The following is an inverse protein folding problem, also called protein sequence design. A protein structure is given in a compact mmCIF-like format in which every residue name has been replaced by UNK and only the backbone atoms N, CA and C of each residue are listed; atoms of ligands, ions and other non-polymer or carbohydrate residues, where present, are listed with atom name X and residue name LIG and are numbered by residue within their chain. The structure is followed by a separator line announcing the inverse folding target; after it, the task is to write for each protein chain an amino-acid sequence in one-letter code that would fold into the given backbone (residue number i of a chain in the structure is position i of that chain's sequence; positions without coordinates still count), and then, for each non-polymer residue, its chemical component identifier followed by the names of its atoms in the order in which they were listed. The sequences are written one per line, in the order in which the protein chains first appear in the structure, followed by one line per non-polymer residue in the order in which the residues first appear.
data_IF_438986880525
#
_entry.id   IF_438986880525
#
_cell.length_a   1.000
_cell.length_b   1.000
_cell.length_c   1.000
_cell.angle_alpha   90.00
_cell.angle_beta   90.00
_cell.angle_gamma   90.00
#
_symmetry.space_group_name_H-M   'P 1'
#
loop_
_entity.id
_entity.type
_entity.pdbx_description
1 polymer ?
#
# COMPACT_ATOMS: atom_id res chain seq x y z
N UNK A 1 -13.91 -0.31 0.67
CA UNK A 1 -13.79 -0.76 2.09
C UNK A 1 -12.32 0.35 2.63
N UNK A 2 -12.62 0.12 4.04
CA UNK A 2 -11.54 1.23 4.46
C UNK A 2 -10.64 0.15 4.77
N UNK A 3 -9.29 0.88 4.94
CA UNK A 3 -7.90 0.13 5.55
C UNK A 3 -6.79 1.18 6.20
N UNK A 4 -6.05 0.24 7.21
CA UNK A 4 -5.35 1.38 7.91
C UNK A 4 -3.85 0.76 6.98
N UNK A 5 -2.71 1.26 6.61
CA UNK A 5 -1.86 0.60 5.25
C UNK A 5 -0.49 1.09 6.87
N UNK A 6 0.37 -0.38 7.05
CA UNK A 6 1.33 -0.50 7.65
C UNK A 6 2.07 0.31 7.21
N UNK A 7 3.33 1.01 7.54
CA UNK A 7 4.41 1.58 7.14
C UNK A 7 5.11 0.32 6.69
N UNK A 8 5.00 -0.21 6.48
CA UNK A 8 5.68 -1.62 5.55
C UNK A 8 5.44 -1.54 4.65
N UNK A 9 4.02 -1.17 3.99
CA UNK A 9 3.91 -1.39 2.72
C UNK A 9 4.12 -0.62 1.66
N UNK A 10 4.38 1.11 2.73
CA UNK A 10 4.92 2.70 2.04
C UNK A 10 6.53 1.83 1.43
N UNK A 11 7.46 1.58 2.61
CA UNK A 11 8.71 1.17 2.44
C UNK A 11 8.48 -0.10 1.01
N UNK A 12 7.88 -0.72 1.49
CA UNK A 12 7.90 -2.13 0.16
C UNK A 12 7.61 -1.54 -1.23
N UNK A 13 6.98 -0.44 -1.43
CA UNK A 13 6.68 -0.09 -2.28
C UNK A 13 7.41 1.20 -2.92
N UNK A 14 8.61 2.55 -2.20
CA UNK A 14 9.40 3.18 -2.37
C UNK A 14 10.41 2.81 -2.76
N UNK A 15 10.69 1.70 -1.96
CA UNK A 15 12.48 0.97 -2.25
C UNK A 15 12.11 -0.38 -2.64
N UNK A 16 10.82 -0.40 -3.80
CA UNK A 16 10.89 -1.76 -4.13
C UNK A 16 11.67 -2.98 -3.45
N UNK A 17 11.12 -3.05 -2.47
CA UNK A 17 12.10 -4.14 -1.59
C UNK A 17 10.80 -5.53 -1.73
N UNK A 18 11.52 -6.32 -1.64
CA UNK A 18 11.52 -8.09 -2.37
C UNK A 18 11.20 -8.29 -0.46
N UNK A 19 10.59 -9.10 -0.29
CA UNK A 19 9.66 -10.11 -1.27
C UNK A 19 8.02 -9.87 -1.49
N UNK A 20 8.12 -8.45 -0.75
CA UNK A 20 6.48 -8.06 -1.12
C UNK A 20 6.18 -6.65 -1.96
N UNK A 21 7.24 -5.98 -2.27
CA UNK A 21 7.20 -5.42 -3.20
C UNK A 21 6.06 -5.57 -4.20
N UNK A 22 5.70 -6.77 -4.97
CA UNK A 22 4.17 -6.67 -5.69
C UNK A 22 3.11 -6.72 -5.12
N UNK A 23 3.15 -7.12 -3.91
CA UNK A 23 1.98 -7.43 -2.99
C UNK A 23 1.77 -5.47 -2.78
N UNK A 24 2.71 -4.89 -2.23
CA UNK A 24 2.32 -3.31 -1.93
C UNK A 24 2.12 -2.41 -2.77
N UNK A 25 2.77 -2.57 -4.22
CA UNK A 25 1.90 -1.95 -5.62
C UNK A 25 0.88 -2.46 -5.40
N UNK A 26 0.54 -3.58 -5.29
CA UNK A 26 -1.00 -3.70 -6.04
C UNK A 26 -1.87 -3.31 -4.82
N UNK A 27 -1.96 -3.16 -3.66
CA UNK A 27 -2.55 -2.61 -2.46
C UNK A 27 -3.12 -0.57 -2.94
N UNK A 28 -1.59 -0.61 -2.97
CA UNK A 28 -1.94 1.11 -3.83
C UNK A 28 -2.33 1.20 -5.04
N UNK A 29 -1.86 0.34 -5.96
CA UNK A 29 -2.79 0.31 -7.30
C UNK A 29 -4.62 0.42 -6.78
N UNK A 30 -4.77 -0.36 -6.22
CA UNK A 30 -6.62 -0.42 -5.22
C UNK A 30 -6.83 0.68 -4.96
N UNK A 31 -6.31 2.03 -4.37
CA UNK A 31 -6.37 2.86 -3.75
C UNK A 31 -6.03 4.04 -4.62
N UNK A 32 -5.62 4.33 -5.84
CA UNK A 32 -5.10 5.29 -6.80
C UNK A 32 -6.74 4.85 -7.56
N UNK A 33 -7.24 3.42 -8.04
CA UNK A 33 -8.47 3.44 -8.37
C UNK A 33 -9.62 3.95 -7.99
N UNK A 34 -9.40 4.19 -6.55
CA UNK A 34 -10.52 4.48 -6.04
C UNK A 34 -11.54 3.17 -5.01
N UNK A 35 -10.81 2.36 -5.66
CA UNK A 35 -11.71 0.70 -4.84
C UNK A 35 -12.12 0.61 -3.77
N UNK A 36 -10.55 0.90 -2.38
CA UNK A 36 -10.35 1.09 -1.44
C UNK A 36 -10.12 2.45 -0.91
N UNK A 37 -10.87 2.77 0.13
CA UNK A 37 -10.10 4.18 0.69
C UNK A 37 -8.72 3.88 1.75
N UNK A 38 -7.75 4.22 1.40
CA UNK A 38 -6.44 3.75 2.66
C UNK A 38 -6.38 5.18 3.50
N UNK A 39 -5.94 4.50 4.95
CA UNK A 39 -5.50 5.60 5.78
C UNK A 39 -3.99 5.22 6.10
N UNK A 40 -3.18 6.62 6.97
CA UNK A 40 -2.15 6.37 7.33
C UNK A 40 -2.00 7.09 8.95
N UNK A 41 -1.60 6.63 9.63
CA UNK A 41 -1.57 6.91 11.32
C UNK A 41 -0.20 7.60 11.58
N UNK A 42 -0.35 8.98 12.07
CA UNK A 42 0.84 9.76 12.77
C UNK A 42 1.23 9.03 13.90
#
# INVERSE_FOLDING_TARGET
MKILIDTNIIIDNDLEREPFWNASEQVLSLIEKGTIAGYISA
#
